data_IF_809969248069
#
_entry.id   IF_809969248069
#
_cell.length_a   1.000
_cell.length_b   1.000
_cell.length_c   1.000
_cell.angle_alpha   90.00
_cell.angle_beta   90.00
_cell.angle_gamma   90.00
#
_symmetry.space_group_name_H-M   'P 1'
#
loop_
_entity.id
_entity.type
_entity.pdbx_description
1 polymer ?
#
# COMPACT_ATOMS: atom_id res chain seq x y z
N UNK A 1 37.35 31.23 3.86
CA UNK A 1 37.47 31.47 5.04
C UNK A 1 38.98 31.67 5.79
N UNK A 2 39.73 31.21 5.77
CA UNK A 2 41.11 31.45 6.39
C UNK A 2 41.79 32.90 5.80
N UNK A 3 41.32 33.04 4.62
CA UNK A 3 42.39 34.32 4.23
C UNK A 3 41.47 35.35 4.88
N UNK A 4 39.96 35.63 4.94
CA UNK A 4 39.56 36.57 5.53
C UNK A 4 39.25 36.80 7.11
N UNK A 5 39.44 35.15 7.44
CA UNK A 5 39.92 35.39 9.06
C UNK A 5 40.98 36.03 9.25
N UNK A 6 42.03 35.74 8.52
CA UNK A 6 43.61 36.74 9.24
C UNK A 6 43.61 37.79 8.68
N UNK A 7 42.32 38.41 7.97
CA UNK A 7 42.54 39.63 7.49
C UNK A 7 41.62 40.50 8.34
N UNK A 8 41.00 40.32 8.84
CA UNK A 8 39.56 41.13 9.51
C UNK A 8 38.85 40.30 10.67
N UNK A 9 39.40 41.04 12.20
CA UNK A 9 38.62 41.06 13.51
C UNK A 9 36.90 40.32 13.42
N UNK A 10 36.08 41.02 12.54
CA UNK A 10 34.77 40.69 12.30
C UNK A 10 34.20 39.45 11.40
N UNK A 11 35.35 39.44 10.39
CA UNK A 11 34.67 38.08 9.97
C UNK A 11 34.46 36.95 9.91
N UNK A 12 34.79 36.25 11.20
CA UNK A 12 33.87 35.43 12.00
C UNK A 12 33.14 35.53 12.07
N UNK A 13 32.44 36.68 12.71
CA UNK A 13 30.81 37.01 12.88
C UNK A 13 29.74 36.42 11.48
N UNK A 14 30.50 37.05 10.25
CA UNK A 14 29.79 37.23 9.54
C UNK A 14 29.44 35.21 9.01
N UNK A 15 30.42 34.43 9.00
CA UNK A 15 30.66 32.93 8.55
C UNK A 15 29.87 32.41 9.48
N UNK A 16 29.91 32.76 10.93
CA UNK A 16 29.37 32.51 12.23
C UNK A 16 27.46 32.05 11.64
N UNK A 17 27.39 33.51 11.92
CA UNK A 17 25.87 34.31 11.22
C UNK A 17 25.30 33.20 10.24
N UNK A 18 25.96 33.68 8.83
CA UNK A 18 25.74 32.78 7.71
C UNK A 18 26.00 31.41 8.28
N UNK A 19 26.53 30.66 8.37
CA UNK A 19 26.59 29.35 8.42
C UNK A 19 25.52 28.30 9.53
N UNK A 20 24.98 29.38 10.42
CA UNK A 20 23.93 29.41 11.35
C UNK A 20 22.61 29.25 10.55
N UNK A 21 22.32 30.62 9.86
CA UNK A 21 21.01 30.75 8.86
C UNK A 21 20.93 29.76 8.09
N UNK A 22 21.91 29.28 7.56
CA UNK A 22 22.17 28.02 6.16
C UNK A 22 21.73 26.95 6.26
N UNK A 23 22.66 26.69 7.69
CA UNK A 23 22.32 25.19 7.90
C UNK A 23 21.58 25.12 8.78
N UNK A 24 20.68 25.97 9.96
CA UNK A 24 19.62 25.35 10.64
C UNK A 24 18.24 26.19 10.13
N UNK A 25 18.38 26.95 9.47
CA UNK A 25 16.80 27.46 8.75
C UNK A 25 16.69 27.46 7.13
N UNK A 26 17.31 27.12 6.11
CA UNK A 26 17.37 27.30 5.10
C UNK A 26 17.51 25.71 5.00
N UNK A 27 18.27 24.93 5.56
CA UNK A 27 18.23 23.27 4.87
C UNK A 27 17.28 22.91 5.71
N UNK A 28 16.60 23.38 7.06
CA UNK A 28 15.47 22.97 7.73
C UNK A 28 14.47 22.76 7.03
N UNK A 29 13.88 24.09 6.45
CA UNK A 29 12.84 24.56 5.76
C UNK A 29 12.91 23.99 4.34
N UNK A 30 14.08 23.71 3.78
CA UNK A 30 13.88 23.02 2.49
C UNK A 30 14.04 21.55 2.78
N UNK A 31 14.19 20.99 3.76
CA UNK A 31 13.79 19.62 4.01
C UNK A 31 12.40 19.22 4.07
N UNK A 32 11.98 20.15 5.16
CA UNK A 32 10.69 20.04 5.30
C UNK A 32 9.46 20.50 3.84
N UNK A 33 9.84 21.64 3.29
CA UNK A 33 9.33 21.73 1.86
C UNK A 33 9.50 20.29 0.77
N UNK A 34 10.37 19.85 1.03
CA UNK A 34 10.61 18.67 0.19
C UNK A 34 10.22 17.22 0.96
N UNK A 35 10.27 16.86 1.97
CA UNK A 35 9.41 15.81 2.58
C UNK A 35 7.91 16.23 2.73
N UNK A 36 7.46 17.15 2.57
CA UNK A 36 5.92 17.35 2.31
C UNK A 36 5.35 17.32 0.56
N UNK A 37 6.20 17.55 -0.01
CA UNK A 37 6.00 17.08 -1.53
C UNK A 37 6.18 16.10 -1.88
N UNK A 38 7.09 14.91 -1.50
CA UNK A 38 7.19 14.10 -1.58
C UNK A 38 6.24 13.37 -0.94
N UNK A 39 5.68 13.33 0.17
CA UNK A 39 4.32 12.90 1.06
C UNK A 39 3.31 13.01 -0.12
N UNK A 40 3.30 14.06 -0.38
CA UNK A 40 1.91 14.56 -1.13
C UNK A 40 1.77 13.60 -2.62
N UNK A 41 2.93 13.58 -3.28
CA UNK A 41 3.21 12.50 -4.33
C UNK A 41 3.22 10.97 -4.28
N UNK A 42 3.68 10.52 -2.87
CA UNK A 42 3.51 9.29 -2.45
C UNK A 42 2.05 8.81 -2.40
N UNK A 43 1.36 9.84 -1.42
CA UNK A 43 -0.15 9.59 -1.09
C UNK A 43 -0.76 9.11 -2.49
N UNK A 44 -0.68 10.31 -3.66
CA UNK A 44 -1.46 10.20 -5.06
C UNK A 44 -1.23 8.62 -5.61
N UNK A 45 0.30 8.70 -5.41
CA UNK A 45 0.59 7.25 -6.19
C UNK A 45 0.13 6.00 -5.45
N UNK A 46 -0.16 5.79 -4.11
CA UNK A 46 -0.89 4.68 -3.05
C UNK A 46 -2.14 4.89 -3.34
N UNK A 47 -3.07 6.51 -3.61
CA UNK A 47 -4.58 6.33 -4.00
C UNK A 47 -4.48 6.00 -5.40
N UNK A 48 -3.81 5.96 -6.36
CA UNK A 48 -3.81 5.51 -7.58
C UNK A 48 -3.57 3.66 -7.83
N UNK A 49 -2.96 3.51 -7.56
CA UNK A 49 -2.68 1.49 -6.83
C UNK A 49 -3.71 1.10 -6.23
N UNK A 50 -3.98 1.66 -5.32
CA UNK A 50 -5.19 1.19 -4.23
C UNK A 50 -6.41 1.36 -5.24
N UNK A 51 -6.47 2.31 -6.16
CA UNK A 51 -7.86 2.23 -6.95
C UNK A 51 -8.03 1.28 -8.20
N UNK A 52 -6.55 1.41 -8.64
CA UNK A 52 -6.43 0.44 -9.91
C UNK A 52 -6.96 -1.06 -9.28
N UNK A 53 -5.68 -1.48 -8.28
CA UNK A 53 -6.07 -3.02 -7.61
C UNK A 53 -8.16 -3.18 -7.09
N UNK A 54 -8.64 -2.06 -6.89
CA UNK A 54 -10.00 -2.25 -6.70
C UNK A 54 -10.91 -2.60 -7.76
N UNK A 55 -10.62 -1.67 -9.00
CA UNK A 55 -11.04 -1.39 -10.30
C UNK A 55 -10.61 -3.07 -10.71
N UNK A 56 -9.85 -3.51 -10.95
CA UNK A 56 -9.41 -4.89 -10.98
C UNK A 56 -10.30 -5.84 -10.13
N UNK A 57 -10.36 -5.88 -8.96
CA UNK A 57 -10.85 -7.06 -8.40
C UNK A 57 -12.38 -6.93 -8.84
N UNK A 58 -12.89 -5.22 -8.71
CA UNK A 58 -14.69 -5.02 -9.57
C UNK A 58 -14.77 -6.03 -10.73
N UNK A 59 -13.72 -5.89 -11.56
CA UNK A 59 -14.27 -6.17 -13.26
C UNK A 59 -14.09 -7.66 -13.17
N UNK A 60 -12.79 -8.24 -12.05
CA UNK A 60 -12.52 -10.01 -11.93
C UNK A 60 -14.43 -9.96 -11.08
N UNK A 61 -14.51 -9.61 -10.08
CA UNK A 61 -15.77 -10.10 -9.59
C UNK A 61 -16.81 -9.66 -10.60
N UNK A 62 -17.43 -8.98 -11.48
CA UNK A 62 -18.19 -8.97 -12.66
C UNK A 62 -18.15 -10.45 -13.62
N UNK A 63 -16.79 -10.66 -13.68
CA UNK A 63 -16.81 -11.93 -14.23
C UNK A 63 -17.32 -13.04 -13.78
N UNK A 64 -16.49 -12.75 -12.66
CA UNK A 64 -16.92 -14.42 -11.92
C UNK A 64 -17.89 -14.74 -11.28
N UNK A 65 -18.93 -13.30 -10.89
CA UNK A 65 -20.51 -13.87 -9.99
C UNK A 65 -21.51 -13.95 -10.76
N UNK A 66 -21.72 -14.99 -10.81
CA UNK A 66 -23.46 -15.33 -11.40
C UNK A 66 -24.19 -14.32 -11.26
N UNK A 67 -25.51 -14.80 -10.79
CA UNK A 67 -26.99 -14.23 -10.33
C UNK A 67 -26.70 -13.80 -8.84
N UNK A 68 -25.95 -14.20 -8.03
CA UNK A 68 -26.32 -13.81 -6.50
C UNK A 68 -25.16 -13.86 -5.91
N UNK A 69 -23.57 -14.17 -6.62
CA UNK A 69 -22.34 -14.22 -6.05
C UNK A 69 -21.64 -14.93 -6.59
N UNK A 70 -20.09 -15.08 -6.14
CA UNK A 70 -19.30 -16.32 -6.92
C UNK A 70 -18.93 -17.16 -5.88
N UNK A 71 -19.77 -18.43 -6.57
CA UNK A 71 -19.62 -19.98 -5.61
C UNK A 71 -17.72 -20.64 -5.41
N UNK A 72 -18.22 -21.24 -4.43
CA UNK A 72 -16.63 -22.12 -4.25
C UNK A 72 -16.16 -22.19 -5.87
N UNK A 73 -17.09 -23.21 -6.57
CA UNK A 73 -16.49 -24.01 -7.94
C UNK A 73 -15.87 -22.83 -8.93
N UNK A 74 -16.30 -21.78 -8.96
CA UNK A 74 -16.00 -20.75 -9.66
C UNK A 74 -14.94 -19.62 -9.23
N UNK A 75 -14.56 -19.51 -7.41
CA UNK A 75 -13.15 -19.56 -7.42
C UNK A 75 -12.05 -20.25 -7.35
N UNK A 76 -12.39 -21.38 -7.05
CA UNK A 76 -11.42 -22.64 -7.10
C UNK A 76 -10.63 -22.81 -8.50
N UNK A 77 -11.66 -22.36 -9.72
CA UNK A 77 -11.10 -22.60 -11.01
C UNK A 77 -10.55 -20.81 -11.49
N UNK A 78 -11.17 -20.02 -10.46
CA UNK A 78 -9.92 -18.41 -10.59
C UNK A 78 -9.05 -18.95 -9.93
N UNK A 79 -8.64 -19.51 -9.02
CA UNK A 79 -7.41 -19.62 -7.87
C UNK A 79 -6.53 -20.76 -8.79
N UNK A 80 -6.93 -21.39 -9.74
CA UNK A 80 -6.10 -22.78 -10.32
C UNK A 80 -5.22 -21.67 -11.65
N UNK A 81 -5.72 -20.76 -12.05
CA UNK A 81 -5.23 -20.05 -12.83
C UNK A 81 -4.54 -18.45 -12.34
N UNK A 82 -4.86 -17.99 -11.23
CA UNK A 82 -4.24 -16.99 -10.43
C UNK A 82 -3.27 -17.75 -9.99
N UNK A 83 -2.93 -18.93 -9.24
CA UNK A 83 -1.90 -19.30 -8.51
C UNK A 83 -1.99 -20.79 -8.63
N UNK A 84 -1.74 -21.59 -9.67
CA UNK A 84 -1.70 -22.92 -9.96
C UNK A 84 -0.98 -23.83 -8.60
N UNK A 85 -0.05 -23.05 -8.07
CA UNK A 85 0.80 -23.97 -6.93
C UNK A 85 0.17 -24.02 -5.56
N UNK A 86 -1.03 -23.60 -5.21
CA UNK A 86 -2.05 -23.41 -4.22
C UNK A 86 -2.41 -24.73 -4.01
N UNK A 87 -2.02 -25.40 -2.95
CA UNK A 87 -3.60 -26.69 -2.55
C UNK A 87 -4.98 -26.23 -2.99
N UNK A 88 -5.70 -27.16 -2.59
CA UNK A 88 -7.22 -26.57 -2.75
C UNK A 88 -7.93 -26.72 -1.10
N UNK A 89 -6.80 -27.54 -0.11
CA UNK A 89 -7.30 -26.88 1.18
C UNK A 89 -6.90 -25.30 1.45
N UNK A 90 -5.60 -24.60 1.05
CA UNK A 90 -5.35 -23.79 1.23
C UNK A 90 -6.38 -22.43 0.41
N UNK A 91 -7.12 -23.29 -0.80
CA UNK A 91 -7.96 -22.03 -1.54
C UNK A 91 -9.09 -21.87 -0.48
N UNK A 92 -9.72 -23.09 -0.43
CA UNK A 92 -11.02 -23.16 0.63
C UNK A 92 -10.46 -22.08 2.22
N UNK A 93 -9.18 -22.31 2.91
CA UNK A 93 -9.07 -21.64 3.35
C UNK A 93 -8.95 -20.00 3.06
N UNK A 94 -8.85 -19.51 1.71
CA UNK A 94 -8.66 -18.08 1.67
C UNK A 94 -9.92 -17.84 1.38
N UNK A 95 -11.10 -19.03 0.89
CA UNK A 95 -12.15 -18.18 0.12
C UNK A 95 -13.46 -18.45 1.79
N UNK A 96 -12.87 -19.28 2.99
CA UNK A 96 -13.69 -18.80 3.93
C UNK A 96 -13.20 -17.32 4.45
N UNK A 97 -11.58 -17.11 4.52
CA UNK A 97 -11.16 -15.97 4.88
C UNK A 97 -11.58 -14.59 4.99
N UNK A 98 -12.38 -14.93 3.56
CA UNK A 98 -12.77 -13.53 3.20
C UNK A 98 -14.87 -13.22 3.24
N UNK A 99 -15.12 -14.23 3.46
CA UNK A 99 -16.40 -14.35 4.07
C UNK A 99 -16.31 -13.70 5.73
N UNK A 100 -16.93 -12.11 5.55
CA UNK A 100 -16.99 -10.99 7.11
C UNK A 100 -17.62 -12.39 7.90
N UNK A 101 -18.80 -12.80 7.67
CA UNK A 101 -19.13 -13.18 8.80
C UNK A 101 -19.22 -14.54 8.72
N UNK A 102 -18.49 -15.07 9.86
CA UNK A 102 -18.22 -16.90 10.15
C UNK A 102 -19.92 -17.73 10.16
N UNK A 103 -20.85 -16.59 10.57
CA UNK A 103 -22.18 -17.60 10.71
C UNK A 103 -23.19 -17.25 9.56
N UNK A 104 -22.79 -16.39 8.95
CA UNK A 104 -23.89 -16.29 7.32
C UNK A 104 -23.53 -17.55 6.65
N UNK A 105 -24.91 -18.27 6.32
CA UNK A 105 -25.43 -19.37 5.46
C UNK A 105 -25.30 -19.02 4.24
N UNK A 106 -24.88 -17.92 3.88
CA UNK A 106 -24.91 -17.81 2.12
C UNK A 106 -23.62 -18.70 1.63
N UNK A 107 -23.42 -19.25 0.96
CA UNK A 107 -22.38 -20.22 0.30
C UNK A 107 -21.54 -19.26 -1.15
N UNK A 108 -22.11 -18.38 -1.12
CA UNK A 108 -21.36 -17.27 -2.46
C UNK A 108 -20.65 -16.01 -1.82
N UNK A 109 -20.16 -15.54 -2.12
CA UNK A 109 -19.02 -14.49 -1.80
C UNK A 109 -19.56 -13.40 -2.57
N UNK A 110 -19.68 -12.18 -1.83
CA UNK A 110 -20.33 -11.13 -2.31
C UNK A 110 -19.41 -9.60 -2.77
N UNK A 111 -20.06 -9.29 -3.50
CA UNK A 111 -18.54 -8.23 -4.00
C UNK A 111 -17.54 -7.03 -3.18
N UNK A 112 -18.23 -6.96 -1.90
CA UNK A 112 -17.73 -6.28 -0.39
C UNK A 112 -16.85 -7.47 -0.07
N UNK A 113 -17.11 -8.59 -0.11
CA UNK A 113 -15.93 -9.08 0.72
C UNK A 113 -15.03 -9.58 -0.56
N UNK A 114 -15.37 -9.85 -1.33
CA UNK A 114 -13.97 -9.96 -2.37
C UNK A 114 -12.84 -8.53 -2.44
N UNK A 115 -13.45 -7.72 -2.31
CA UNK A 115 -12.82 -6.48 -2.09
C UNK A 115 -10.98 -7.09 -1.39
N UNK A 116 -11.01 -7.83 -0.07
CA UNK A 116 -10.25 -7.76 1.00
C UNK A 116 -9.41 -9.38 0.20
N UNK A 117 -9.61 -9.66 -0.73
CA UNK A 117 -9.15 -10.84 -1.74
C UNK A 117 -7.23 -10.80 -1.38
N UNK A 118 -6.51 -9.50 -1.61
CA UNK A 118 -5.65 -9.20 -2.03
C UNK A 118 -4.72 -9.46 -0.66
N UNK A 119 -5.33 -8.95 0.64
CA UNK A 119 -5.17 -9.17 1.89
C UNK A 119 -4.90 -10.50 2.39
N UNK A 120 -5.83 -11.43 1.91
CA UNK A 120 -6.73 -12.97 2.49
C UNK A 120 -5.40 -14.07 1.78
N UNK A 121 -5.38 -13.48 0.36
CA UNK A 121 -4.57 -14.64 -0.25
C UNK A 121 -2.96 -14.52 -0.23
N UNK A 122 -2.47 -13.77 0.56
CA UNK A 122 -0.80 -13.01 1.41
C UNK A 122 -0.83 -14.43 2.43
N UNK A 123 -2.06 -14.47 2.89
CA UNK A 123 -1.75 -15.32 4.43
C UNK A 123 -1.41 -16.82 4.42
N UNK A 124 -0.18 -17.09 5.01
CA UNK A 124 0.04 -18.17 5.15
C UNK A 124 -0.35 -19.09 5.89
N UNK A 125 -1.32 -19.96 5.58
CA UNK A 125 -1.47 -20.97 6.31
C UNK A 125 -0.59 -22.06 6.98
N UNK A 126 -1.04 -22.72 8.11
CA UNK A 126 -0.22 -23.58 8.84
C UNK A 126 -1.24 -24.79 9.71
N UNK A 127 -1.75 -25.47 9.53
CA UNK A 127 -1.66 -26.55 10.50
C UNK A 127 -1.38 -26.78 12.04
N UNK A 128 -2.11 -26.59 12.90
CA UNK A 128 -2.04 -26.80 14.40
C UNK A 128 -1.29 -27.77 14.90
#
# INVERSE_FOLDING_TARGET
MMEAYNRGDASPIFFMVYIIITLYFITNILLAVVISNFAAEEKEKFRKLFLHKREALRHAYRVLAGRTGITFDDFLAFMEHYRPRMPEWQVMCVFKALHVNPNDQHSELREAEFYDFYEVQNLKWRER
#
